data_IF_842756461261
#
_entry.id   IF_842756461261
#
_cell.length_a   1.000
_cell.length_b   1.000
_cell.length_c   1.000
_cell.angle_alpha   90.00
_cell.angle_beta   90.00
_cell.angle_gamma   90.00
#
_symmetry.space_group_name_H-M   'P 1'
#
loop_
_entity.id
_entity.type
_entity.pdbx_description
1 polymer ?
#
# COMPACT_ATOMS: atom_id res chain seq x y z
N UNK A 1 40.92 5.33 -26.65
CA UNK A 1 41.71 4.09 -26.53
C UNK A 1 40.67 3.23 -27.50
N UNK A 2 41.16 2.51 -28.53
CA UNK A 2 40.64 2.27 -29.67
C UNK A 2 40.98 0.82 -30.25
N UNK A 3 41.00 -0.15 -29.71
CA UNK A 3 41.37 -1.80 -30.21
C UNK A 3 40.57 -2.67 -30.94
N UNK A 4 40.40 -2.72 -32.45
CA UNK A 4 40.02 -3.83 -32.78
C UNK A 4 40.78 -4.81 -32.65
N UNK A 5 40.20 -6.21 -32.92
CA UNK A 5 41.49 -6.88 -33.19
C UNK A 5 40.13 -8.30 -34.40
N UNK A 6 41.48 -8.54 -34.96
CA UNK A 6 40.93 -9.28 -36.31
C UNK A 6 41.34 -10.61 -36.36
N UNK A 7 40.56 -11.48 -37.40
CA UNK A 7 40.93 -12.59 -38.53
C UNK A 7 41.15 -14.06 -37.82
N UNK A 8 40.63 -15.02 -38.45
CA UNK A 8 41.23 -15.84 -39.36
C UNK A 8 40.33 -17.40 -39.30
N UNK A 9 40.26 -17.19 -40.34
CA UNK A 9 39.98 -19.13 -41.28
C UNK A 9 41.76 -19.40 -41.70
N UNK A 10 41.38 -20.66 -41.79
CA UNK A 10 40.79 -21.77 -42.74
C UNK A 10 41.22 -23.41 -42.12
N UNK A 11 40.34 -23.98 -43.28
CA UNK A 11 40.67 -25.31 -43.65
C UNK A 11 40.75 -26.79 -43.46
N UNK A 12 40.59 -27.83 -43.61
CA UNK A 12 41.07 -28.70 -44.29
C UNK A 12 39.70 -29.70 -44.38
N UNK A 13 39.47 -30.56 -45.27
CA UNK A 13 40.23 -31.01 -46.43
C UNK A 13 40.15 -32.34 -46.02
N UNK A 14 39.48 -33.62 -46.24
CA UNK A 14 39.59 -34.97 -46.58
C UNK A 14 38.74 -35.42 -47.94
N UNK A 15 39.41 -35.62 -48.93
CA UNK A 15 38.80 -36.61 -50.08
C UNK A 15 39.56 -38.00 -49.57
N UNK A 16 38.36 -39.04 -49.89
CA UNK A 16 38.78 -40.10 -50.56
C UNK A 16 38.03 -41.14 -51.37
N UNK A 17 38.36 -40.97 -52.24
CA UNK A 17 38.04 -42.20 -53.42
C UNK A 17 36.93 -43.34 -53.76
N UNK A 18 36.62 -42.99 -55.49
CA UNK A 18 36.11 -43.67 -56.24
C UNK A 18 36.60 -45.06 -56.08
N UNK A 19 35.06 -45.62 -56.60
CA UNK A 19 35.72 -46.75 -57.36
C UNK A 19 34.13 -47.70 -58.26
N UNK A 20 34.90 -47.10 -59.85
CA UNK A 20 33.92 -47.04 -60.73
C UNK A 20 33.94 -48.51 -60.91
N UNK A 21 33.31 -49.34 -61.32
CA UNK A 21 32.72 -50.46 -62.25
C UNK A 21 31.52 -50.34 -63.26
N UNK A 22 31.58 -50.61 -64.60
CA UNK A 22 30.46 -50.36 -65.33
C UNK A 22 30.00 -51.78 -66.47
N UNK A 23 28.67 -51.38 -66.42
CA UNK A 23 27.68 -52.13 -67.70
C UNK A 23 27.23 -53.36 -67.00
N UNK A 24 26.07 -53.72 -68.55
CA UNK A 24 25.75 -53.26 -69.25
C UNK A 24 23.79 -53.14 -69.32
N UNK A 25 23.56 -52.15 -70.31
CA UNK A 25 22.02 -51.84 -70.75
C UNK A 25 20.87 -52.75 -70.15
N UNK A 26 19.81 -52.60 -69.99
CA UNK A 26 18.81 -53.01 -69.82
C UNK A 26 17.59 -52.09 -70.13
N UNK A 27 17.29 -51.54 -71.44
CA UNK A 27 15.72 -51.05 -71.53
C UNK A 27 14.47 -51.31 -70.38
N UNK A 28 14.46 -50.04 -70.23
CA UNK A 28 12.61 -49.99 -69.76
C UNK A 28 12.56 -48.76 -69.08
N UNK A 29 11.64 -47.19 -69.73
CA UNK A 29 11.27 -46.53 -69.17
C UNK A 29 10.03 -46.85 -68.77
N UNK A 30 9.67 -45.97 -67.45
CA UNK A 30 8.43 -45.90 -67.22
C UNK A 30 8.55 -44.35 -66.71
N UNK A 31 7.29 -43.92 -67.27
CA UNK A 31 7.61 -42.07 -67.12
C UNK A 31 7.74 -41.96 -65.93
N UNK A 32 8.19 -40.45 -65.98
CA UNK A 32 7.96 -40.19 -64.63
C UNK A 32 6.82 -39.85 -64.18
N UNK A 33 6.11 -40.25 -62.61
CA UNK A 33 5.33 -40.25 -62.07
C UNK A 33 5.38 -38.67 -61.16
N UNK A 34 5.62 -37.33 -61.78
CA UNK A 34 5.29 -36.28 -61.61
C UNK A 34 4.19 -36.80 -60.35
N UNK A 35 3.77 -36.57 -59.58
CA UNK A 35 2.87 -36.50 -58.47
C UNK A 35 1.93 -35.24 -58.89
N UNK A 36 1.37 -35.62 -59.71
CA UNK A 36 -0.29 -34.02 -60.04
C UNK A 36 -0.46 -34.27 -58.47
N UNK A 37 -0.65 -33.65 -57.65
CA UNK A 37 -1.33 -33.38 -56.64
C UNK A 37 -2.66 -33.25 -56.96
N UNK A 38 -3.87 -34.05 -57.08
CA UNK A 38 -5.13 -34.12 -57.69
C UNK A 38 -5.65 -33.00 -57.43
N UNK A 39 -6.61 -32.48 -58.05
CA UNK A 39 -7.49 -31.27 -57.10
C UNK A 39 -8.48 -31.75 -55.99
N UNK A 40 -8.72 -32.81 -56.19
CA UNK A 40 -9.63 -33.68 -55.53
C UNK A 40 -9.16 -33.42 -53.55
N UNK A 41 -7.81 -33.57 -54.11
CA UNK A 41 -7.48 -34.45 -52.98
C UNK A 41 -6.46 -32.56 -52.19
N UNK A 42 -6.77 -31.97 -52.55
CA UNK A 42 -6.63 -30.61 -52.33
C UNK A 42 -7.73 -29.79 -51.83
N UNK A 43 -8.92 -29.95 -52.19
CA UNK A 43 -10.07 -29.97 -51.87
C UNK A 43 -10.70 -30.61 -50.95
N UNK A 44 -10.26 -31.93 -50.53
CA UNK A 44 -10.71 -32.96 -49.60
C UNK A 44 -9.52 -32.25 -48.08
N UNK A 45 -7.93 -31.96 -48.13
CA UNK A 45 -7.17 -31.51 -47.28
C UNK A 45 -7.83 -30.19 -46.81
N UNK A 46 -8.28 -29.05 -47.78
CA UNK A 46 -8.92 -27.88 -47.55
C UNK A 46 -10.31 -27.87 -46.44
N UNK A 47 -11.19 -28.61 -46.66
CA UNK A 47 -12.13 -29.19 -46.19
C UNK A 47 -11.92 -29.96 -44.70
N UNK A 48 -11.35 -30.27 -44.93
CA UNK A 48 -10.92 -31.11 -43.14
C UNK A 48 -10.49 -29.70 -42.16
N UNK A 49 -9.24 -28.94 -43.01
CA UNK A 49 -8.49 -27.92 -42.53
C UNK A 49 -10.16 -26.94 -41.83
N UNK A 50 -10.94 -26.81 -42.96
CA UNK A 50 -11.93 -25.81 -42.37
C UNK A 50 -13.00 -26.15 -41.65
N UNK A 51 -12.76 -27.53 -41.21
CA UNK A 51 -13.80 -28.17 -39.69
C UNK A 51 -13.18 -27.88 -39.11
N UNK A 52 -11.92 -28.29 -39.02
CA UNK A 52 -10.99 -28.39 -37.59
C UNK A 52 -10.78 -26.54 -37.10
N UNK A 53 -10.69 -25.89 -38.31
CA UNK A 53 -10.92 -24.60 -38.28
C UNK A 53 -12.06 -23.95 -37.41
N UNK A 54 -13.39 -24.62 -37.80
CA UNK A 54 -14.61 -24.04 -37.47
C UNK A 54 -14.84 -24.62 -35.96
N UNK A 55 -14.30 -25.92 -35.55
CA UNK A 55 -14.45 -26.31 -34.30
C UNK A 55 -14.01 -25.79 -33.47
N UNK A 56 -12.43 -25.04 -33.65
CA UNK A 56 -11.70 -24.16 -32.35
C UNK A 56 -11.87 -23.24 -32.25
N UNK A 57 -12.67 -22.65 -33.50
CA UNK A 57 -13.03 -20.92 -33.30
C UNK A 57 -14.20 -20.63 -32.10
N UNK A 58 -14.80 -21.06 -31.73
CA UNK A 58 -15.64 -20.90 -30.24
C UNK A 58 -14.87 -20.86 -28.98
N UNK A 59 -13.88 -22.03 -29.40
CA UNK A 59 -13.29 -22.25 -27.69
C UNK A 59 -12.28 -21.03 -27.30
N UNK A 60 -11.35 -20.67 -28.55
CA UNK A 60 -10.16 -19.26 -28.88
C UNK A 60 -10.97 -18.39 -28.36
N UNK A 61 -11.90 -17.62 -28.69
CA UNK A 61 -12.86 -16.64 -28.64
C UNK A 61 -13.32 -16.45 -26.96
N UNK A 62 -14.28 -17.54 -26.76
CA UNK A 62 -14.37 -17.52 -24.94
C UNK A 62 -12.96 -17.02 -24.06
N UNK A 63 -11.86 -18.08 -24.79
CA UNK A 63 -10.40 -17.68 -23.69
C UNK A 63 -10.10 -16.42 -23.90
N UNK A 64 -9.85 -15.89 -25.12
CA UNK A 64 -9.59 -14.25 -25.40
C UNK A 64 -10.67 -13.47 -24.41
N UNK A 65 -12.19 -13.58 -24.28
CA UNK A 65 -12.51 -12.70 -23.63
C UNK A 65 -12.55 -12.82 -22.31
N UNK A 66 -12.29 -14.84 -21.27
CA UNK A 66 -11.73 -14.16 -20.28
C UNK A 66 -10.61 -14.00 -19.79
N UNK A 67 -9.85 -13.87 -20.84
CA UNK A 67 -8.57 -13.15 -20.55
C UNK A 67 -8.45 -11.79 -20.33
N UNK A 68 -9.16 -11.30 -21.19
CA UNK A 68 -9.89 -9.56 -21.35
C UNK A 68 -10.52 -8.82 -20.01
N UNK A 69 -11.46 -10.23 -19.33
CA UNK A 69 -12.09 -10.06 -17.96
C UNK A 69 -11.58 -9.81 -16.72
N UNK A 70 -10.49 -10.88 -17.05
CA UNK A 70 -9.32 -11.24 -15.83
C UNK A 70 -8.52 -9.77 -15.64
N UNK A 71 -7.86 -9.69 -17.06
CA UNK A 71 -6.99 -8.25 -17.51
C UNK A 71 -7.39 -7.36 -16.45
N UNK A 72 -8.62 -6.69 -17.00
CA UNK A 72 -9.47 -5.57 -16.15
C UNK A 72 -9.78 -5.97 -15.14
N UNK A 73 -10.39 -6.57 -14.47
CA UNK A 73 -10.43 -6.86 -13.31
C UNK A 73 -9.24 -6.48 -12.58
N UNK A 74 -8.06 -7.26 -12.54
CA UNK A 74 -6.67 -7.08 -12.19
C UNK A 74 -6.43 -5.47 -12.54
N UNK A 75 -6.62 -4.89 -13.64
CA UNK A 75 -6.37 -3.56 -14.00
C UNK A 75 -7.61 -2.52 -12.92
N UNK A 76 -8.93 -2.83 -13.06
CA UNK A 76 -9.08 -2.06 -11.57
C UNK A 76 -8.92 -2.22 -10.83
N UNK A 77 -8.84 -3.09 -10.01
CA UNK A 77 -7.89 -3.26 -8.97
C UNK A 77 -6.77 -2.81 -8.72
N UNK A 78 -5.98 -1.94 -9.33
CA UNK A 78 -4.63 -1.56 -9.32
C UNK A 78 -4.68 -0.49 -9.60
N UNK A 79 -5.48 0.23 -10.47
CA UNK A 79 -6.05 1.35 -10.34
C UNK A 79 -6.63 2.27 -9.47
N UNK A 80 -7.36 1.07 -8.43
CA UNK A 80 -7.96 1.90 -7.49
C UNK A 80 -6.62 1.60 -6.13
N UNK A 81 -5.89 0.78 -6.00
CA UNK A 81 -4.78 0.89 -5.37
C UNK A 81 -3.68 2.26 -5.55
N UNK A 82 -3.78 2.75 -7.06
CA UNK A 82 -2.85 3.68 -7.15
C UNK A 82 -4.21 4.81 -6.79
N UNK A 83 -5.15 5.08 -6.73
CA UNK A 83 -6.11 6.11 -6.25
C UNK A 83 -5.44 6.28 -4.95
N UNK A 84 -5.75 4.83 -3.94
CA UNK A 84 -5.43 5.20 -2.53
C UNK A 84 -4.03 5.51 -2.25
N UNK A 85 -2.86 5.03 -2.60
CA UNK A 85 -1.52 5.46 -2.82
C UNK A 85 -1.08 6.79 -3.29
N UNK A 86 -1.63 7.37 -4.17
CA UNK A 86 -1.73 8.57 -4.45
C UNK A 86 -2.17 9.68 -3.75
N UNK A 87 -3.51 8.86 -3.29
CA UNK A 87 -4.16 10.23 -1.98
C UNK A 87 -3.12 10.14 -0.69
N UNK A 88 -3.09 8.67 -0.43
CA UNK A 88 -1.93 8.90 0.66
C UNK A 88 -0.75 10.08 0.46
N UNK A 89 0.08 9.65 -0.64
CA UNK A 89 1.68 10.67 -1.11
C UNK A 89 0.76 12.24 -1.05
N UNK A 90 0.34 12.50 -1.72
CA UNK A 90 -0.09 13.78 -2.13
C UNK A 90 -0.70 14.21 -1.09
N UNK A 91 -1.42 13.84 -0.05
CA UNK A 91 -2.39 14.57 0.67
C UNK A 91 -3.92 15.03 0.00
N UNK A 92 -4.24 14.32 -1.38
CA UNK A 92 -5.62 15.46 -2.10
C UNK A 92 -5.83 14.05 -3.19
N UNK A 93 -7.46 14.16 -3.40
CA UNK A 93 -8.16 13.34 -3.98
C UNK A 93 -8.65 14.27 -5.05
N UNK A 94 -8.40 13.47 -6.27
CA UNK A 94 -8.64 14.21 -7.53
C UNK A 94 -10.30 13.86 -8.11
N UNK A 95 -10.53 15.15 -8.88
CA UNK A 95 -12.34 15.30 -8.97
C UNK A 95 -12.17 14.26 -10.77
N UNK A 96 -13.33 14.33 -10.58
CA UNK A 96 -13.56 13.28 -12.14
C UNK A 96 -13.08 13.66 -13.28
N UNK A 97 -12.54 15.51 -13.73
CA UNK A 97 -11.99 15.72 -14.13
C UNK A 97 -10.47 15.23 -14.52
N UNK A 98 -9.47 15.21 -13.16
CA UNK A 98 -8.50 14.93 -13.28
C UNK A 98 -7.91 13.43 -12.54
N UNK A 99 -8.99 12.46 -12.29
CA UNK A 99 -8.69 11.29 -11.92
C UNK A 99 -7.75 10.28 -12.64
N UNK A 100 -7.83 10.49 -13.97
CA UNK A 100 -6.81 9.86 -14.66
C UNK A 100 -5.69 9.91 -15.19
N UNK A 101 -5.18 11.46 -14.82
CA UNK A 101 -3.73 12.12 -14.72
C UNK A 101 -3.27 12.12 -13.73
N UNK A 102 -3.81 11.44 -11.99
CA UNK A 102 -3.51 11.27 -10.71
C UNK A 102 -3.07 10.17 -10.80
N UNK A 103 -4.18 8.72 -11.13
CA UNK A 103 -3.70 7.70 -10.90
C UNK A 103 -2.54 6.91 -11.62
N UNK A 104 -2.64 8.18 -13.06
CA UNK A 104 -1.56 7.51 -14.29
C UNK A 104 -0.43 7.81 -13.83
N UNK A 105 -0.01 8.97 -13.11
CA UNK A 105 1.19 9.57 -12.34
C UNK A 105 1.38 8.33 -11.07
N UNK A 106 0.31 8.18 -10.72
CA UNK A 106 0.79 7.37 -8.91
C UNK A 106 1.19 5.65 -9.80
N UNK A 107 0.43 5.35 -10.36
CA UNK A 107 0.08 3.71 -11.01
C UNK A 107 1.53 3.65 -12.29
N UNK A 108 2.31 4.78 -12.26
CA UNK A 108 3.49 4.80 -13.50
C UNK A 108 2.97 4.29 -15.06
N UNK A 109 1.10 4.52 -15.34
CA UNK A 109 0.48 4.24 -16.06
C UNK A 109 0.05 5.63 -17.17
N UNK A 110 0.54 6.24 -18.49
CA UNK A 110 -0.06 6.84 -18.57
C UNK A 110 -1.42 7.19 -18.79
N UNK A 111 -1.97 8.65 -18.99
CA UNK A 111 -3.77 8.60 -18.61
C UNK A 111 -4.42 8.33 -19.92
N UNK A 112 -3.99 7.62 -20.79
CA UNK A 112 -4.61 7.12 -22.06
C UNK A 112 -4.64 5.44 -21.51
N UNK A 113 -4.04 4.53 -20.77
CA UNK A 113 -4.13 3.67 -20.03
C UNK A 113 -4.94 3.00 -19.07
N UNK A 114 -5.27 4.94 -18.21
CA UNK A 114 -6.13 4.61 -17.51
C UNK A 114 -7.43 4.59 -17.44
N UNK A 115 -7.78 5.38 -18.67
CA UNK A 115 -9.28 5.76 -19.15
C UNK A 115 -9.43 4.84 -20.40
N UNK A 116 -8.37 3.53 -20.85
CA UNK A 116 -9.33 2.93 -21.98
C UNK A 116 -8.83 0.98 -21.19
N UNK A 117 -10.35 0.37 -21.69
CA UNK A 117 -9.81 -1.05 -21.49
C UNK A 117 -9.24 -1.64 -22.49
N UNK A 118 -8.62 -3.17 -22.33
CA UNK A 118 -7.72 -3.67 -23.55
C UNK A 118 -8.70 -3.93 -24.59
N UNK A 119 -10.22 -3.41 -24.68
CA UNK A 119 -11.28 -3.74 -25.35
C UNK A 119 -10.94 -2.72 -26.41
N UNK A 120 -10.77 -1.66 -26.20
CA UNK A 120 -11.17 -0.15 -25.97
C UNK A 120 -11.98 0.89 -25.84
N UNK A 121 -12.52 0.50 -25.06
CA UNK A 121 -13.90 1.16 -24.11
C UNK A 121 -13.25 2.33 -23.02
N UNK A 122 -14.03 3.12 -22.90
CA UNK A 122 -13.71 4.08 -22.29
C UNK A 122 -14.05 3.80 -20.15
N UNK A 123 -13.15 3.63 -19.65
CA UNK A 123 -13.80 3.79 -18.05
C UNK A 123 -13.82 5.01 -17.52
N UNK A 124 -15.01 5.01 -16.59
CA UNK A 124 -16.15 6.01 -16.18
C UNK A 124 -15.44 5.67 -14.71
N UNK A 125 -15.40 6.90 -13.93
CA UNK A 125 -15.39 8.06 -12.83
C UNK A 125 -16.28 8.16 -12.72
N UNK A 126 -16.63 7.92 -11.16
CA UNK A 126 -18.02 8.06 -10.19
C UNK A 126 -17.64 8.73 -9.00
N UNK A 127 -18.66 9.86 -8.36
CA UNK A 127 -18.37 10.01 -7.78
C UNK A 127 -19.77 10.29 -7.07
N UNK A 128 -19.80 9.88 -5.38
CA UNK A 128 -20.96 9.89 -4.76
C UNK A 128 -21.40 11.50 -4.75
N UNK A 129 -22.50 11.77 -5.42
CA UNK A 129 -23.28 13.18 -4.76
C UNK A 129 -22.92 13.99 -3.57
N UNK A 130 -23.20 12.76 -2.49
CA UNK A 130 -23.45 13.39 -1.32
C UNK A 130 -22.11 13.29 -0.46
N UNK A 131 -20.73 12.99 -1.37
CA UNK A 131 -19.50 12.98 -0.74
C UNK A 131 -19.13 14.06 -0.24
N UNK A 132 -18.79 14.55 0.97
CA UNK A 132 -18.45 15.91 1.71
C UNK A 132 -17.20 15.52 2.40
N UNK A 133 -16.04 16.57 1.85
CA UNK A 133 -14.63 16.55 2.79
C UNK A 133 -14.42 17.85 2.17
N UNK A 134 -14.33 18.70 3.94
CA UNK A 134 -13.89 19.96 4.54
C UNK A 134 -15.26 20.59 3.80
N UNK A 135 -16.71 20.10 3.65
CA UNK A 135 -17.52 20.95 3.16
C UNK A 135 -17.74 20.97 1.89
N UNK A 136 -17.39 20.50 1.08
CA UNK A 136 -17.41 19.98 -0.36
C UNK A 136 -17.04 19.05 -1.11
N UNK A 137 -17.08 18.72 -2.20
CA UNK A 137 -17.09 17.43 -2.81
C UNK A 137 -15.83 17.40 -3.13
N UNK A 138 -15.39 16.50 -4.37
CA UNK A 138 -13.97 16.20 -4.83
C UNK A 138 -13.99 17.05 -5.98
N UNK A 139 -12.58 17.48 -6.31
CA UNK A 139 -11.09 17.31 -5.70
C UNK A 139 -11.04 17.95 -4.34
N UNK A 140 -10.00 17.22 -3.45
CA UNK A 140 -9.78 17.68 -1.93
C UNK A 140 -8.13 17.83 -2.23
N UNK A 141 -7.92 18.56 -1.35
CA UNK A 141 -6.51 18.89 -0.72
C UNK A 141 -6.35 18.81 0.60
N UNK A 142 -5.85 18.56 1.28
CA UNK A 142 -5.27 18.51 2.63
C UNK A 142 -5.08 19.35 3.33
N UNK A 143 -5.48 20.51 4.02
CA UNK A 143 -5.04 21.57 4.81
C UNK A 143 -4.52 21.13 6.49
N UNK A 144 -3.71 22.34 7.06
CA UNK A 144 -3.57 22.16 8.54
C UNK A 144 -5.14 21.64 9.04
N UNK A 145 -6.19 22.63 8.76
CA UNK A 145 -7.60 22.25 9.36
C UNK A 145 -8.51 21.30 8.83
N UNK A 146 -7.49 19.81 8.52
CA UNK A 146 -8.15 18.82 8.02
C UNK A 146 -9.52 18.61 6.97
N UNK A 147 -10.37 17.67 7.35
CA UNK A 147 -11.83 17.89 6.97
C UNK A 147 -12.74 17.21 8.35
N UNK A 148 -13.97 17.76 8.57
CA UNK A 148 -15.43 17.21 9.25
C UNK A 148 -15.15 15.61 8.91
N UNK A 149 -15.84 14.47 9.83
CA UNK A 149 -16.11 13.21 9.42
C UNK A 149 -16.44 12.94 8.08
N UNK A 150 -15.45 12.51 7.28
CA UNK A 150 -16.08 12.29 5.95
C UNK A 150 -17.87 12.02 5.95
N UNK A 151 -18.43 12.56 5.07
CA UNK A 151 -19.95 11.90 4.86
C UNK A 151 -19.90 11.33 3.45
N UNK A 152 -20.84 9.93 3.40
CA UNK A 152 -20.50 9.12 1.60
C UNK A 152 -19.31 9.20 1.32
N UNK A 153 -17.90 8.89 1.62
CA UNK A 153 -16.88 8.45 1.09
C UNK A 153 -16.33 7.66 0.62
N UNK A 154 -17.31 7.51 -0.99
CA UNK A 154 -17.39 6.34 -1.83
C UNK A 154 -16.94 7.23 -3.44
N UNK A 155 -16.05 6.13 -4.35
CA UNK A 155 -16.49 6.30 -5.28
C UNK A 155 -16.05 4.96 -5.79
N UNK A 156 -16.31 5.20 -7.49
CA UNK A 156 -16.48 3.97 -7.98
C UNK A 156 -15.40 4.11 -9.70
N UNK A 157 -14.88 2.93 -10.34
CA UNK A 157 -14.60 2.91 -11.52
C UNK A 157 -15.50 2.11 -12.28
N UNK A 158 -15.68 2.48 -13.29
CA UNK A 158 -16.93 1.48 -13.95
C UNK A 158 -15.82 0.89 -15.54
N UNK A 159 -16.06 -0.12 -16.00
CA UNK A 159 -15.49 -0.36 -17.46
C UNK A 159 -16.31 -1.68 -17.83
N UNK A 160 -16.42 -1.30 -18.95
CA UNK A 160 -16.93 -2.67 -19.80
C UNK A 160 -16.34 -3.09 -21.26
N UNK A 161 -16.91 -4.42 -21.17
CA UNK A 161 -15.88 -5.05 -22.50
C UNK A 161 -16.79 -5.60 -23.77
N UNK A 162 -18.20 -4.86 -23.41
CA UNK A 162 -18.69 -5.08 -24.94
C UNK A 162 -19.58 -4.11 -25.24
N UNK A 163 -19.25 -2.91 -24.78
CA UNK A 163 -20.51 -2.07 -24.77
C UNK A 163 -19.91 -0.69 -24.10
N UNK A 164 -20.46 0.24 -25.19
CA UNK A 164 -20.06 2.04 -24.37
C UNK A 164 -20.77 1.87 -22.99
N UNK A 165 -20.44 2.69 -22.22
CA UNK A 165 -21.32 2.75 -20.72
C UNK A 165 -22.02 4.07 -20.94
N UNK A 166 -23.48 3.94 -21.04
CA UNK A 166 -24.49 4.97 -20.84
C UNK A 166 -24.45 6.15 -19.72
N UNK A 167 -23.08 6.49 -19.05
CA UNK A 167 -22.54 7.46 -18.26
C UNK A 167 -21.30 7.94 -18.53
N UNK A 168 -21.28 9.12 -18.16
CA UNK A 168 -19.81 9.56 -18.11
C UNK A 168 -19.23 9.83 -16.79
N UNK A 169 -17.96 10.07 -16.78
CA UNK A 169 -17.48 10.18 -15.53
C UNK A 169 -17.63 11.98 -15.04
N UNK A 170 -17.94 11.72 -13.78
CA UNK A 170 -18.87 12.76 -12.93
C UNK A 170 -19.51 12.45 -11.37
N UNK A 171 -20.35 13.55 -11.18
CA UNK A 171 -21.25 13.24 -9.95
C UNK A 171 -22.63 12.64 -10.45
N UNK A 172 -23.01 11.63 -10.60
CA UNK A 172 -24.79 11.63 -11.04
C UNK A 172 -25.21 11.99 -10.18
N UNK A 173 -26.75 11.56 -10.60
CA UNK A 173 -27.82 11.76 -9.35
C UNK A 173 -27.85 11.04 -7.95
N UNK A 174 -27.96 11.10 -6.77
CA UNK A 174 -27.72 10.05 -5.55
C UNK A 174 -28.70 8.43 -6.06
N UNK A 175 -29.85 8.60 -6.52
CA UNK A 175 -30.53 7.83 -6.88
C UNK A 175 -30.17 6.94 -8.04
N UNK A 176 -29.52 7.29 -9.66
CA UNK A 176 -28.23 7.35 -10.46
C UNK A 176 -27.42 6.37 -9.71
N UNK A 177 -26.01 6.86 -8.86
CA UNK A 177 -25.14 6.69 -7.99
C UNK A 177 -25.85 5.36 -7.30
N UNK A 178 -26.59 5.47 -6.92
CA UNK A 178 -26.91 4.24 -5.64
C UNK A 178 -27.42 2.56 -6.14
N UNK A 179 -27.95 2.97 -7.77
CA UNK A 179 -28.58 1.75 -8.01
C UNK A 179 -27.05 1.41 -8.91
N UNK A 180 -25.84 2.10 -9.44
CA UNK A 180 -24.86 1.46 -10.40
C UNK A 180 -24.13 0.95 -8.74
N UNK A 181 -24.06 1.58 -7.50
CA UNK A 181 -23.23 0.89 -6.49
C UNK A 181 -23.84 -0.25 -6.17
N UNK A 182 -25.09 -0.25 -6.16
CA UNK A 182 -25.52 -1.45 -5.34
C UNK A 182 -25.84 -2.70 -6.64
N UNK A 183 -25.64 -2.39 -7.93
CA UNK A 183 -25.59 -3.26 -9.04
C UNK A 183 -24.86 -4.45 -9.02
N UNK A 184 -25.22 -5.84 -8.36
CA UNK A 184 -24.56 -7.14 -8.27
C UNK A 184 -23.88 -7.30 -9.06
N UNK A 185 -22.68 -7.81 -9.13
CA UNK A 185 -21.51 -8.25 -10.45
C UNK A 185 -22.31 -9.17 -11.34
N UNK A 186 -22.28 -9.26 -12.76
CA UNK A 186 -22.61 -10.11 -13.30
C UNK A 186 -24.34 -9.59 -13.83
N UNK A 187 -24.40 -8.35 -13.33
CA UNK A 187 -26.01 -7.44 -13.87
C UNK A 187 -25.32 -6.21 -14.33
N UNK A 188 -26.67 -5.83 -14.83
CA UNK A 188 -26.78 -4.38 -15.74
C UNK A 188 -27.62 -3.49 -14.79
N UNK A 189 -27.18 -2.02 -14.32
CA UNK A 189 -28.40 -1.88 -13.39
C UNK A 189 -29.77 -1.17 -14.20
N UNK A 190 -30.62 -1.12 -13.81
CA UNK A 190 -31.95 -1.10 -14.15
C UNK A 190 -32.38 0.09 -15.40
N UNK A 191 -31.88 0.73 -15.01
CA UNK A 191 -32.18 2.48 -16.03
C UNK A 191 -31.17 1.91 -17.00
N UNK A 192 -30.32 1.11 -17.38
CA UNK A 192 -29.43 1.40 -18.46
C UNK A 192 -29.83 0.71 -19.59
N UNK A 193 -30.71 1.10 -20.03
CA UNK A 193 -31.59 0.23 -21.06
C UNK A 193 -31.31 0.69 -22.66
N UNK A 194 -30.28 1.93 -22.79
CA UNK A 194 -29.26 1.57 -23.96
C UNK A 194 -28.14 0.90 -23.70
N UNK A 195 -27.78 0.66 -22.60
CA UNK A 195 -26.09 -0.60 -22.94
C UNK A 195 -26.54 -1.91 -23.28
N UNK A 196 -25.76 -2.36 -24.45
CA UNK A 196 -25.99 -2.98 -25.47
C UNK A 196 -25.00 -4.22 -24.96
N UNK A 197 -24.33 -4.13 -24.02
CA UNK A 197 -22.92 -5.49 -23.49
C UNK A 197 -24.11 -6.13 -22.65
N UNK A 198 -23.44 -7.24 -22.00
CA UNK A 198 -23.49 -7.71 -20.87
C UNK A 198 -23.76 -7.31 -19.31
N UNK A 199 -24.57 -8.14 -18.23
CA UNK A 199 -24.20 -7.52 -16.89
C UNK A 199 -22.56 -8.63 -16.99
N UNK A 200 -22.16 -9.46 -17.33
CA UNK A 200 -20.78 -9.91 -16.99
C UNK A 200 -20.00 -9.30 -17.66
N UNK A 201 -19.80 -8.42 -18.48
CA UNK A 201 -18.82 -7.68 -19.46
C UNK A 201 -18.34 -6.33 -18.52
N UNK A 202 -19.78 -6.27 -17.52
CA UNK A 202 -19.58 -4.78 -16.85
C UNK A 202 -18.97 -5.35 -15.22
N UNK A 203 -17.69 -4.22 -15.27
CA UNK A 203 -17.08 -4.28 -14.11
C UNK A 203 -17.32 -3.39 -12.99
N UNK A 204 -17.68 -3.23 -11.71
CA UNK A 204 -17.69 -2.16 -10.83
C UNK A 204 -16.62 -2.19 -9.95
N UNK A 205 -15.75 -1.54 -10.53
CA UNK A 205 -14.77 -1.24 -8.87
C UNK A 205 -15.38 -0.05 -7.73
N UNK A 206 -15.50 -0.92 -6.85
CA UNK A 206 -16.38 0.31 -5.66
C UNK A 206 -14.90 0.17 -4.63
N UNK A 207 -14.92 2.33 -4.31
CA UNK A 207 -13.50 2.75 -3.48
C UNK A 207 -14.56 2.70 -2.19
N UNK A 208 -14.22 2.78 -1.13
CA UNK A 208 -14.63 3.44 -0.34
C UNK A 208 -13.24 3.93 0.52
N UNK A 209 -13.16 5.37 0.26
CA UNK A 209 -12.40 6.48 0.72
C UNK A 209 -12.11 6.52 2.38
N UNK A 210 -12.91 6.38 3.27
CA UNK A 210 -13.56 6.26 4.74
C UNK A 210 -12.13 6.07 5.23
N UNK A 211 -11.84 4.95 4.98
CA UNK A 211 -10.13 4.05 5.22
C UNK A 211 -8.98 4.84 5.64
N UNK A 212 -9.17 5.53 4.38
CA UNK A 212 -7.79 6.94 4.50
C UNK A 212 -8.31 8.03 5.30
N UNK A 213 -9.00 8.31 6.03
CA UNK A 213 -9.13 9.11 6.83
C UNK A 213 -8.86 8.89 8.31
N UNK A 214 -7.97 9.32 9.27
CA UNK A 214 -7.73 8.71 10.55
C UNK A 214 -8.35 10.12 11.62
N UNK A 215 -9.03 10.33 12.87
CA UNK A 215 -9.35 11.63 13.42
C UNK A 215 -8.72 11.55 14.36
N UNK A 216 -8.32 13.02 14.45
CA UNK A 216 -7.13 13.25 15.43
C UNK A 216 -7.90 14.21 16.17
N UNK A 217 -7.58 13.55 17.85
CA UNK A 217 -8.44 14.78 18.36
C UNK A 217 -7.24 15.44 19.46
N UNK A 218 -7.32 16.63 19.31
CA UNK A 218 -6.56 17.50 20.48
C UNK A 218 -6.92 17.95 21.19
N UNK A 219 -7.02 17.89 22.65
CA UNK A 219 -7.51 18.76 23.81
C UNK A 219 -6.42 19.40 24.76
N UNK A 220 -6.64 21.14 24.76
CA UNK A 220 -5.58 21.53 25.93
C UNK A 220 -6.30 21.60 27.37
N UNK A 221 -5.66 20.87 28.30
CA UNK A 221 -6.22 21.23 29.96
C UNK A 221 -5.33 21.80 30.03
N UNK A 222 -3.98 22.34 29.99
CA UNK A 222 -3.99 23.68 30.86
C UNK A 222 -4.16 25.14 30.97
N UNK A 223 -4.44 25.51 32.23
CA UNK A 223 -4.98 26.58 31.91
C UNK A 223 -4.26 27.97 32.05
N UNK A 224 -2.88 27.44 32.11
CA UNK A 224 -1.43 28.92 31.90
C UNK A 224 -1.10 28.64 30.23
N UNK A 225 -1.18 27.36 29.40
CA UNK A 225 -0.18 27.54 28.34
C UNK A 225 -1.14 27.03 27.44
N UNK A 226 -0.68 27.02 26.20
CA UNK A 226 -1.95 26.55 24.88
C UNK A 226 -0.92 25.79 24.27
N UNK A 227 -0.87 24.06 24.54
CA UNK A 227 -0.42 23.32 23.57
C UNK A 227 -0.90 23.40 21.55
N UNK A 228 0.21 23.60 20.89
CA UNK A 228 0.65 23.52 19.44
C UNK A 228 0.76 22.12 18.48
N UNK A 229 0.16 22.48 17.38
CA UNK A 229 0.31 21.33 16.66
C UNK A 229 0.66 21.88 15.27
N UNK A 230 1.44 20.96 14.45
CA UNK A 230 1.74 21.41 13.36
C UNK A 230 0.97 19.98 12.06
N UNK A 231 0.94 20.37 10.82
CA UNK A 231 0.27 19.27 10.02
C UNK A 231 1.31 19.26 9.15
N UNK A 232 2.25 17.67 8.35
CA UNK A 232 3.04 17.86 7.40
C UNK A 232 4.34 18.49 7.52
N UNK A 233 4.81 18.70 9.00
CA UNK A 233 5.69 19.84 9.52
C UNK A 233 5.61 21.10 9.00
N UNK A 234 4.19 21.68 8.59
CA UNK A 234 4.37 23.14 8.19
C UNK A 234 3.84 23.70 10.00
N UNK A 235 3.37 25.17 9.60
CA UNK A 235 3.58 25.81 11.05
C UNK A 235 2.76 25.16 12.32
N UNK A 236 3.18 25.74 13.31
CA UNK A 236 2.48 25.48 14.69
C UNK A 236 1.87 26.44 15.19
N UNK A 237 -0.19 25.81 15.22
CA UNK A 237 -1.41 26.98 15.47
C UNK A 237 -1.21 25.85 16.86
N UNK A 238 -2.33 26.94 17.96
CA UNK A 238 -2.69 26.75 18.98
C UNK A 238 -3.95 25.69 18.84
N UNK A 239 -4.13 24.99 19.81
CA UNK A 239 -5.22 23.85 20.20
C UNK A 239 -6.38 24.89 20.65
N UNK A 240 -7.05 24.80 20.22
CA UNK A 240 -8.42 25.90 20.67
C UNK A 240 -8.80 25.33 22.27
N UNK A 241 -9.25 26.47 23.08
CA UNK A 241 -8.68 25.73 24.65
C UNK A 241 -10.40 26.04 25.01
N UNK A 242 -11.71 26.30 23.91
CA UNK A 242 -13.43 26.24 24.17
C UNK A 242 -13.75 24.98 23.59
N UNK A 243 -14.73 24.33 23.91
CA UNK A 243 -15.48 23.18 23.06
C UNK A 243 -15.20 22.16 23.33
N UNK A 244 -14.65 20.97 21.95
CA UNK A 244 -14.01 19.77 22.32
C UNK A 244 -12.55 19.70 22.02
N UNK A 245 -12.12 21.11 21.49
CA UNK A 245 -10.34 20.88 21.40
C UNK A 245 -10.30 21.14 19.81
N UNK A 246 -9.51 20.22 19.55
CA UNK A 246 -9.35 19.94 17.80
C UNK A 246 -10.10 19.11 17.46
N UNK A 247 -10.70 18.68 16.87
CA UNK A 247 -11.59 17.40 16.82
C UNK A 247 -11.81 17.40 14.61
N UNK A 248 -11.02 16.81 14.07
CA UNK A 248 -10.77 16.59 12.66
C UNK A 248 -10.07 15.07 12.31
N UNK A 249 -10.38 14.90 11.01
CA UNK A 249 -9.57 13.58 10.22
C UNK A 249 -8.67 13.94 9.57
N UNK A 250 -7.80 13.22 9.14
CA UNK A 250 -6.80 14.08 8.32
C UNK A 250 -6.39 12.38 7.68
N UNK A 251 -5.75 12.33 6.39
CA UNK A 251 -5.61 11.29 5.81
C UNK A 251 -4.48 10.41 6.20
N UNK A 252 -4.40 9.63 6.08
CA UNK A 252 -3.39 8.47 6.36
C UNK A 252 -1.95 8.55 5.95
N UNK A 253 -1.60 8.35 7.04
CA UNK A 253 0.07 8.73 6.91
C UNK A 253 0.54 10.32 7.26
N UNK A 254 -0.38 11.28 7.49
CA UNK A 254 -0.63 12.44 8.15
C UNK A 254 0.84 12.63 9.07
N UNK A 255 1.59 13.20 9.12
CA UNK A 255 2.75 13.79 10.10
C UNK A 255 2.32 14.60 11.32
N UNK A 256 1.97 14.30 12.14
CA UNK A 256 1.58 15.11 13.10
C UNK A 256 2.79 15.80 14.16
N UNK A 257 2.95 17.21 14.05
CA UNK A 257 3.96 17.46 15.36
C UNK A 257 3.06 18.32 16.51
N UNK A 258 3.65 17.52 17.56
CA UNK A 258 2.78 18.39 19.06
C UNK A 258 3.92 19.41 19.62
N UNK A 259 3.93 20.45 19.49
CA UNK A 259 4.65 21.35 20.33
C UNK A 259 4.17 22.06 21.85
N UNK A 260 5.11 22.23 22.38
CA UNK A 260 5.14 23.14 23.26
C UNK A 260 4.67 24.66 22.98
N UNK A 261 4.13 25.51 24.51
CA UNK A 261 3.14 26.44 24.29
C UNK A 261 4.59 27.87 23.38
N UNK A 262 5.79 27.39 23.59
CA UNK A 262 6.67 28.01 23.09
C UNK A 262 6.77 28.12 21.75
N UNK A 263 6.25 26.82 21.11
CA UNK A 263 6.30 26.58 19.50
C UNK A 263 7.44 25.54 19.45
N UNK A 264 8.30 24.74 20.63
CA UNK A 264 9.33 24.44 20.41
C UNK A 264 8.47 22.78 20.26
N UNK A 265 9.36 21.68 19.25
CA UNK A 265 8.47 20.40 18.85
C UNK A 265 8.93 19.95 20.26
N UNK A 266 7.50 19.25 20.69
CA UNK A 266 7.91 17.84 21.61
C UNK A 266 8.00 16.38 21.26
N UNK A 267 7.00 16.10 20.36
CA UNK A 267 7.07 15.08 19.81
C UNK A 267 6.27 15.03 18.10
N UNK A 268 6.75 13.95 17.14
CA UNK A 268 6.15 13.89 15.90
C UNK A 268 5.61 12.48 15.91
N UNK A 269 4.32 11.89 15.41
CA UNK A 269 3.85 11.03 14.81
C UNK A 269 3.53 10.94 13.44
N UNK A 270 3.22 9.88 13.38
CA UNK A 270 2.70 9.35 11.83
C UNK A 270 1.02 8.89 12.27
N UNK A 271 -0.01 9.53 11.89
CA UNK A 271 -1.59 9.32 11.86
C UNK A 271 -1.22 7.71 10.81
N UNK A 272 -1.42 6.74 11.69
CA UNK A 272 -1.91 5.35 11.37
C UNK A 272 -3.23 4.82 11.33
N UNK A 273 -3.69 5.26 12.49
CA UNK A 273 -5.23 5.47 13.02
C UNK A 273 -6.06 6.39 14.15
N UNK A 274 -6.42 5.94 14.37
CA UNK A 274 -8.05 7.47 15.63
C UNK A 274 -7.03 7.02 16.45
N UNK A 275 -6.59 8.96 16.73
CA UNK A 275 -5.87 9.11 18.09
C UNK A 275 -5.92 10.34 19.03
N UNK A 276 -6.00 10.30 19.84
CA UNK A 276 -5.78 11.51 20.83
C UNK A 276 -4.59 12.20 21.74
N UNK A 277 -4.62 12.62 21.84
CA UNK A 277 -3.77 13.61 22.62
C UNK A 277 -4.09 14.82 23.55
N UNK A 278 -3.57 15.08 25.21
CA UNK A 278 -3.68 15.58 25.97
C UNK A 278 -2.88 16.76 26.10
N UNK A 279 -2.94 18.10 26.31
CA UNK A 279 -1.83 18.95 26.79
C UNK A 279 -2.23 19.03 28.32
N UNK A 280 -1.36 19.05 29.04
CA UNK A 280 -1.45 19.30 30.59
C UNK A 280 -0.14 19.58 30.60
N UNK A 281 0.42 20.36 31.94
CA UNK A 281 1.66 20.81 32.84
C UNK A 281 2.61 20.82 31.76
N UNK A 282 2.29 22.05 30.31
CA UNK A 282 3.28 21.78 29.50
C UNK A 282 4.08 21.43 28.13
N UNK A 283 3.00 19.58 28.59
CA UNK A 283 3.58 18.89 27.67
C UNK A 283 2.62 17.58 27.12
N UNK A 284 2.65 17.31 25.80
CA UNK A 284 1.74 16.56 25.25
C UNK A 284 1.70 15.17 25.64
N UNK A 285 0.20 14.56 25.70
CA UNK A 285 0.23 13.25 26.42
C UNK A 285 -1.06 12.86 25.76
N UNK A 286 -0.81 11.09 25.76
CA UNK A 286 -1.72 9.77 25.17
C UNK A 286 -2.85 9.57 25.90
N UNK A 287 -2.37 9.99 27.49
CA UNK A 287 -3.58 9.41 28.36
C UNK A 287 -3.96 11.10 29.56
N UNK A 288 -4.91 11.21 29.79
CA UNK A 288 -5.39 11.82 30.97
C UNK A 288 -4.51 11.57 32.31
N UNK A 289 -3.73 12.31 33.19
CA UNK A 289 -3.29 11.82 34.57
C UNK A 289 -4.39 12.28 35.60
N UNK A 290 -4.95 11.20 36.21
CA UNK A 290 -6.08 10.93 37.67
C UNK A 290 -5.01 11.83 38.38
N UNK A 291 -5.71 13.52 38.16
CA UNK A 291 -5.03 14.77 38.81
C UNK A 291 -4.02 14.31 40.40
N UNK A 292 -2.67 14.44 40.48
CA UNK A 292 -1.78 14.33 41.58
C UNK A 292 -0.74 14.66 41.85
N UNK A 293 0.10 15.50 41.48
CA UNK A 293 1.80 15.43 41.32
C UNK A 293 2.17 16.09 40.04
N UNK A 294 2.20 17.48 40.10
CA UNK A 294 3.67 18.12 39.25
C UNK A 294 4.65 17.28 39.36
N UNK A 295 5.75 16.86 38.77
CA UNK A 295 7.46 17.30 38.62
C UNK A 295 7.73 16.59 37.18
N UNK A 296 9.12 17.75 37.11
CA UNK A 296 10.19 17.37 36.22
C UNK A 296 10.27 15.89 35.93
N UNK A 297 10.66 15.94 34.31
CA UNK A 297 11.81 14.62 34.17
C UNK A 297 11.89 13.47 34.75
N UNK A 298 12.62 13.91 35.56
CA UNK A 298 13.06 12.23 36.75
C UNK A 298 12.09 11.51 37.25
N UNK A 299 10.83 12.55 37.89
CA UNK A 299 9.84 12.06 38.81
C UNK A 299 8.59 11.31 38.19
N UNK A 300 8.53 11.39 36.58
CA UNK A 300 7.16 10.85 35.84
C UNK A 300 7.72 9.41 35.50
N UNK A 301 9.21 8.78 35.37
CA UNK A 301 9.71 7.87 35.99
C UNK A 301 9.35 7.52 37.13
N UNK A 302 9.93 7.65 38.26
CA UNK A 302 9.57 7.65 40.07
C UNK A 302 8.01 7.20 39.86
N UNK A 303 7.09 8.12 39.18
CA UNK A 303 5.73 7.67 39.55
C UNK A 303 5.46 6.57 38.51
N UNK A 304 5.70 6.57 37.54
CA UNK A 304 5.57 4.84 36.98
C UNK A 304 5.92 3.87 37.98
N UNK A 305 7.39 3.92 38.06
CA UNK A 305 7.57 2.78 39.26
C UNK A 305 6.73 2.87 40.40
N UNK A 306 6.61 3.71 40.72
CA UNK A 306 5.33 3.96 42.25
C UNK A 306 4.66 2.80 42.09
N UNK A 307 3.83 3.69 40.88
CA UNK A 307 1.73 2.75 40.81
C UNK A 307 2.57 1.33 40.24
N UNK A 308 4.03 1.18 39.52
CA UNK A 308 3.95 -0.72 39.28
C UNK A 308 4.42 -1.00 40.53
N UNK A 309 4.72 -0.73 41.62
CA UNK A 309 5.39 -0.98 42.69
C UNK A 309 3.91 -1.03 43.89
N UNK A 310 3.19 -0.25 43.77
CA UNK A 310 1.32 -0.08 44.51
C UNK A 310 0.50 -1.36 44.00
N UNK A 311 1.31 -1.47 42.82
CA UNK A 311 0.14 -2.61 42.35
C UNK A 311 -0.19 -3.76 42.61
N UNK A 312 -1.39 -4.92 43.18
CA UNK A 312 -1.46 -5.73 43.55
C UNK A 312 -0.27 -6.69 43.46
N UNK A 313 0.46 -7.53 44.25
CA UNK A 313 1.37 -8.39 44.51
C UNK A 313 0.72 -9.50 43.54
N UNK A 314 1.83 -10.05 41.98
CA UNK A 314 1.06 -11.39 41.42
C UNK A 314 1.15 -12.42 42.41
N UNK A 315 0.35 -13.24 43.09
CA UNK A 315 0.64 -14.14 43.64
C UNK A 315 1.52 -15.60 43.16
N UNK A 316 1.19 -15.66 41.60
CA UNK A 316 1.80 -16.82 40.63
C UNK A 316 3.31 -16.39 40.17
N UNK A 317 3.82 -15.24 40.96
CA UNK A 317 5.33 -15.08 40.76
C UNK A 317 5.86 -16.14 41.47
N UNK A 318 6.77 -16.52 40.51
CA UNK A 318 7.95 -17.72 40.89
C UNK A 318 9.69 -16.90 41.15
N UNK A 319 10.34 -17.78 41.59
CA UNK A 319 11.55 -17.52 42.05
C UNK A 319 12.09 -16.53 42.39
N UNK A 320 11.26 -15.52 43.03
CA UNK A 320 11.32 -14.20 43.74
C UNK A 320 10.91 -13.05 43.11
N UNK A 321 9.95 -13.18 41.47
CA UNK A 321 9.57 -12.27 41.22
C UNK A 321 8.99 -11.40 41.75
N UNK A 322 9.69 -10.14 41.94
CA UNK A 322 8.77 -9.28 42.22
C UNK A 322 8.62 -7.76 41.86
N UNK A 323 7.97 -6.74 41.77
CA UNK A 323 7.49 -5.37 40.61
C UNK A 323 9.23 -5.05 41.58
N UNK A 324 9.60 -4.99 42.70
CA UNK A 324 10.81 -4.33 42.92
C UNK A 324 12.27 -4.82 42.81
N UNK A 325 11.76 -6.11 42.43
CA UNK A 325 13.15 -6.68 41.98
C UNK A 325 13.45 -6.36 39.99
N UNK A 326 12.24 -5.75 39.48
CA UNK A 326 11.77 -5.46 38.35
C UNK A 326 12.66 -4.13 37.90
N UNK A 327 12.25 -3.48 38.78
CA UNK A 327 12.88 -1.80 39.01
C UNK A 327 14.11 -2.12 39.65
N UNK A 328 14.87 -2.82 40.36
CA UNK A 328 16.22 -3.09 40.53
C UNK A 328 16.61 -3.25 38.87
N UNK A 329 16.61 -4.32 38.86
CA UNK A 329 17.18 -5.06 37.44
C UNK A 329 17.37 -3.78 36.35
N UNK A 330 15.87 -3.13 36.24
CA UNK A 330 15.86 -1.92 35.20
C UNK A 330 16.87 -0.89 35.33
N UNK A 331 16.93 -0.33 36.86
CA UNK A 331 18.17 1.02 37.11
C UNK A 331 19.20 0.11 36.94
N UNK A 332 19.80 -1.29 37.15
CA UNK A 332 21.03 -1.80 36.95
C UNK A 332 21.15 -1.91 34.88
N UNK A 333 20.47 -2.37 34.60
CA UNK A 333 20.78 -1.98 33.19
C UNK A 333 21.05 -0.65 32.55
N UNK A 334 19.97 0.55 33.14
CA UNK A 334 20.09 1.84 32.79
C UNK A 334 21.35 2.44 33.02
N UNK A 335 22.23 2.32 34.13
CA UNK A 335 23.41 2.03 34.80
C UNK A 335 24.21 2.04 33.62
N UNK A 336 24.64 0.56 33.56
CA UNK A 336 25.48 -0.10 32.31
C UNK A 336 25.39 0.65 31.04
N UNK A 337 24.45 0.87 30.66
CA UNK A 337 24.11 1.60 29.86
C UNK A 337 24.47 3.28 29.64
N UNK A 338 24.56 4.42 30.36
CA UNK A 338 24.87 5.17 30.47
C UNK A 338 26.60 4.77 30.60
N UNK A 339 26.85 4.01 31.45
CA UNK A 339 28.58 3.96 31.40
C UNK A 339 29.26 3.16 30.35
N UNK A 340 28.49 2.56 29.33
CA UNK A 340 28.81 1.98 28.37
C UNK A 340 28.84 3.21 26.92
N UNK A 341 27.54 3.99 27.07
CA UNK A 341 27.57 5.19 26.39
C UNK A 341 28.50 6.58 26.43
N UNK A 342 29.06 6.56 27.92
CA UNK A 342 29.67 7.41 28.18
C UNK A 342 31.65 7.49 28.38
N UNK A 343 31.52 5.98 27.53
CA UNK A 343 33.02 5.55 27.23
C UNK A 343 33.79 6.85 26.20
N UNK A 344 34.81 7.34 26.38
CA UNK A 344 35.26 7.83 25.12
C UNK A 344 36.24 6.78 24.47
N UNK A 345 36.09 6.77 22.97
CA UNK A 345 35.00 7.13 22.67
C UNK A 345 33.96 6.64 22.88
N UNK A 346 32.44 7.29 22.49
CA UNK A 346 31.20 6.90 23.01
C UNK A 346 30.57 5.38 22.45
N UNK A 347 30.59 4.73 23.09
CA UNK A 347 30.71 2.76 22.99
C UNK A 347 31.84 2.55 22.69
N UNK A 348 32.73 2.54 23.35
CA UNK A 348 34.16 2.25 23.13
C UNK A 348 34.14 0.87 23.24
N UNK A 349 35.14 0.37 22.13
CA UNK A 349 35.42 -1.01 21.81
C UNK A 349 36.25 -1.46 22.49
N UNK A 350 37.68 -0.67 23.14
CA UNK A 350 38.53 -0.74 23.62
C UNK A 350 39.34 -1.62 22.69
N UNK A 351 39.63 -1.67 21.53
CA UNK A 351 40.85 -2.34 20.65
C UNK A 351 40.18 -3.91 20.47
N UNK A 352 38.68 -3.90 20.58
CA UNK A 352 37.89 -5.40 20.34
C UNK A 352 37.70 -5.04 18.73
N UNK A 353 37.65 -5.95 18.47
CA UNK A 353 36.19 -6.38 16.62
C UNK A 353 35.16 -6.84 17.23
N UNK A 354 35.58 -7.86 18.48
CA UNK A 354 33.87 -8.67 18.84
C UNK A 354 33.60 -7.54 19.95
N UNK A 355 32.20 -7.31 20.09
CA UNK A 355 31.26 -6.79 21.13
C UNK A 355 31.33 -6.63 21.69
N UNK A 356 31.26 -8.66 22.33
CA UNK A 356 31.18 -9.72 22.88
C UNK A 356 32.17 -9.58 24.12
N UNK A 357 33.66 -8.76 23.67
CA UNK A 357 34.81 -9.04 24.24
C UNK A 357 34.87 -7.60 24.97
N UNK A 358 33.99 -6.75 24.88
CA UNK A 358 33.83 -5.42 25.67
C UNK A 358 33.15 -5.30 26.89
N UNK A 359 33.74 -5.22 27.84
CA UNK A 359 33.13 -5.75 29.28
C UNK A 359 32.25 -4.68 29.51
N UNK A 360 32.16 -3.58 29.26
CA UNK A 360 30.93 -2.73 29.51
C UNK A 360 29.85 -3.18 28.43
N UNK A 361 29.73 -3.81 27.57
CA UNK A 361 28.55 -4.25 26.27
C UNK A 361 28.22 -5.58 27.10
N UNK A 362 29.45 -6.19 27.48
CA UNK A 362 28.90 -8.11 28.09
C UNK A 362 28.78 -7.85 29.66
N UNK A 363 28.71 -6.85 30.12
CA UNK A 363 27.76 -6.52 31.62
C UNK A 363 26.19 -6.10 31.09
N UNK A 364 26.02 -5.25 30.16
CA UNK A 364 24.66 -4.51 29.39
C UNK A 364 23.98 -5.99 28.78
N UNK A 365 24.38 -6.71 28.64
CA UNK A 365 23.85 -8.22 28.10
C UNK A 365 23.61 -8.99 29.39
N UNK A 366 24.59 -8.84 30.26
CA UNK A 366 24.06 -9.84 31.79
C UNK A 366 23.33 -8.98 32.38
N UNK A 367 23.27 -7.54 32.39
CA UNK A 367 22.19 -6.95 32.79
C UNK A 367 20.79 -7.26 32.53
N UNK A 368 20.44 -7.03 30.92
CA UNK A 368 19.61 -7.21 30.07
C UNK A 368 18.65 -8.62 30.00
N UNK A 369 19.46 -9.65 30.13
CA UNK A 369 19.26 -11.34 30.15
C UNK A 369 18.48 -11.46 32.29
N UNK A 370 19.32 -10.82 33.00
CA UNK A 370 18.33 -11.04 34.47
C UNK A 370 17.09 -9.96 34.39
N UNK A 371 17.30 -8.85 33.64
CA UNK A 371 15.89 -8.16 33.63
C UNK A 371 14.72 -8.87 32.50
N UNK A 372 14.97 -9.49 31.71
CA UNK A 372 14.28 -10.26 31.14
C UNK A 372 14.22 -11.80 32.02
N UNK A 373 14.76 -12.63 32.53
CA UNK A 373 14.34 -13.45 33.58
C UNK A 373 13.58 -13.05 34.78
N UNK A 374 14.21 -12.07 35.45
CA UNK A 374 12.80 -11.05 36.45
C UNK A 374 11.44 -10.91 36.00
N UNK A 375 11.34 -10.56 35.10
CA UNK A 375 9.98 -10.34 34.19
C UNK A 375 9.18 -11.33 34.20
N UNK A 376 9.86 -11.95 33.42
CA UNK A 376 9.11 -13.12 33.49
C UNK A 376 8.46 -14.27 34.49
N UNK A 377 9.52 -14.03 35.44
CA UNK A 377 9.07 -14.64 36.82
C UNK A 377 8.07 -13.74 37.65
N UNK A 378 8.06 -12.66 37.50
CA UNK A 378 6.83 -11.79 37.56
C UNK A 378 5.73 -12.01 37.18
N UNK A 379 5.38 -12.58 35.63
CA UNK A 379 4.61 -12.81 35.28
C UNK A 379 3.75 -13.75 34.92
N UNK A 380 4.41 -14.78 35.53
CA UNK A 380 3.89 -15.98 35.73
C UNK A 380 2.91 -15.95 37.03
#
# INVERSE_FOLDING_TARGET
MKATFQSTRPANLHSSRCRARGGPAATGHPPHAGRAFSLIEMVAVLAIIAILAATLVPGILRRIQQAAYTKEQTDLTALADALETGARQNRALPGPGTWATFVGNTADKGAGGVVTTPRGYTRVFLVDPNLRLAGASLPYTQTTNGTPKPVSPRVMILASLSGALPIASGTPTAANFAEIWDTPAGSVPASWTTYTGSGEDLLIQRINLGRLFHRLVLINNDLNNTGRFSIDGGPAYPVPTTGTGWDTYYVDGTVIGLHGADGSLQCREILSGDVSYVYEFGYWRGLIHEGRLRPSRGMQFAAAVQQFLNTARNPGADFGGTQQAVVDQMYTYLFIYTLWSGDSPCFARHGSVNLQQVPHYQMLLNAQTMLDNVSKNLLK
#
